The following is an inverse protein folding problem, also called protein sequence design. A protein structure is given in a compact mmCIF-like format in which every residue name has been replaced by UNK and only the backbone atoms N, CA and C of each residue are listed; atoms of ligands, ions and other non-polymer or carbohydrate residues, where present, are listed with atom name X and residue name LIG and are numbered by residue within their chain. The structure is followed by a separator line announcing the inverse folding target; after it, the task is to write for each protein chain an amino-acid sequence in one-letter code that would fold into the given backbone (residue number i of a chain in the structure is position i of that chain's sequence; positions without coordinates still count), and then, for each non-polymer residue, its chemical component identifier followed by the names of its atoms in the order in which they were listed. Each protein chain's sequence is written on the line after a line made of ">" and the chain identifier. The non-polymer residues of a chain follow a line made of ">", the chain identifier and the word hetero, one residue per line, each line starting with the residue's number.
data_IF_945135750408
#
_entry.id   IF_945135750408
#
_cell.length_a   1.000
_cell.length_b   1.000
_cell.length_c   1.000
_cell.angle_alpha   90.00
_cell.angle_beta   90.00
_cell.angle_gamma   90.00
#
_symmetry.space_group_name_H-M   'P 1'
#
loop_
_entity.id
_entity.type
_entity.pdbx_description
1 polymer ?
#
# COMPACT_ATOMS: atom_id res chain seq x y z
N UNK A 1 -13.64 34.34 36.10
CA UNK A 1 -12.51 34.35 35.35
C UNK A 1 -11.61 33.61 35.51
N UNK A 2 -11.84 31.79 36.36
CA UNK A 2 -11.09 30.73 36.40
C UNK A 2 -10.79 30.28 35.16
N UNK A 3 -11.88 29.87 34.68
CA UNK A 3 -12.01 28.73 33.91
C UNK A 3 -11.18 28.85 32.45
N UNK A 4 -10.64 30.08 32.41
CA UNK A 4 -10.50 30.34 31.18
C UNK A 4 -8.53 29.96 31.39
N UNK A 5 -7.88 29.62 32.67
CA UNK A 5 -6.57 29.01 32.89
C UNK A 5 -6.80 27.53 32.59
N UNK A 6 -7.90 26.60 32.71
CA UNK A 6 -7.70 25.28 32.03
C UNK A 6 -8.31 25.33 30.89
N UNK A 7 -9.26 26.35 30.30
CA UNK A 7 -9.25 26.44 29.03
C UNK A 7 -8.27 27.02 27.88
N UNK A 8 -7.50 27.60 28.44
CA UNK A 8 -6.58 27.86 26.95
C UNK A 8 -5.20 26.83 26.64
N UNK A 9 -4.75 26.22 28.06
CA UNK A 9 -3.70 25.38 27.87
C UNK A 9 -4.60 23.78 27.34
N UNK A 10 -5.81 23.77 27.86
CA UNK A 10 -6.61 22.27 27.12
C UNK A 10 -6.39 22.69 25.77
N UNK A 11 -7.15 23.65 25.43
CA UNK A 11 -7.16 23.86 23.73
C UNK A 11 -5.66 23.43 23.26
N UNK A 12 -4.33 24.12 23.89
CA UNK A 12 -3.89 24.36 22.64
C UNK A 12 -2.99 22.47 22.99
N UNK A 13 -3.15 21.87 24.05
CA UNK A 13 -3.10 20.22 24.21
C UNK A 13 -3.83 19.24 23.03
N UNK A 14 -5.07 20.02 23.17
CA UNK A 14 -5.81 19.29 22.38
C UNK A 14 -5.43 19.37 20.80
N UNK A 15 -5.12 20.96 20.32
CA UNK A 15 -4.56 21.13 19.17
C UNK A 15 -3.10 20.65 18.87
N UNK A 16 -1.79 19.84 19.61
CA UNK A 16 -0.65 19.39 19.63
C UNK A 16 -1.10 18.05 19.52
N UNK A 17 -1.84 17.30 20.35
CA UNK A 17 -2.35 15.65 20.05
C UNK A 17 -2.99 15.38 18.70
N UNK A 18 -3.71 16.59 18.43
CA UNK A 18 -4.26 16.65 16.98
C UNK A 18 -2.93 16.51 15.99
N UNK A 19 -2.22 17.84 15.63
CA UNK A 19 -0.99 17.54 15.21
C UNK A 19 -0.33 16.51 15.18
N UNK A 20 -0.31 15.83 16.11
CA UNK A 20 1.03 14.62 16.62
C UNK A 20 0.58 13.60 15.87
N UNK A 21 -0.80 13.25 15.60
CA UNK A 21 -1.57 11.81 15.48
C UNK A 21 -1.42 11.91 13.55
N UNK A 22 -2.01 13.61 13.09
CA UNK A 22 -1.14 13.80 11.49
C UNK A 22 0.02 13.65 11.09
N UNK A 23 0.94 13.86 12.08
CA UNK A 23 2.31 13.68 11.62
C UNK A 23 2.70 12.19 11.93
N UNK A 24 2.54 11.23 12.99
CA UNK A 24 2.31 9.53 12.58
C UNK A 24 2.04 9.49 11.67
N UNK A 25 0.69 9.84 11.22
CA UNK A 25 -0.45 9.20 10.14
C UNK A 25 0.54 9.47 8.77
N UNK A 26 1.34 10.50 8.66
CA UNK A 26 2.25 10.69 7.50
C UNK A 26 3.59 9.52 7.88
N UNK A 27 3.80 10.10 9.17
CA UNK A 27 5.07 9.40 8.98
C UNK A 27 5.50 7.58 9.18
N UNK A 28 3.76 7.22 8.95
CA UNK A 28 3.19 5.68 8.88
C UNK A 28 3.41 5.33 7.28
N UNK A 29 3.46 6.15 6.74
CA UNK A 29 3.25 6.13 4.96
C UNK A 29 1.38 5.50 4.85
N UNK A 30 0.73 6.17 5.43
CA UNK A 30 -0.67 5.87 5.49
C UNK A 30 -1.04 6.19 3.97
N UNK A 31 -0.69 7.26 3.19
CA UNK A 31 -0.76 8.14 2.30
C UNK A 31 -0.13 7.60 0.82
N UNK A 32 1.03 6.47 1.29
CA UNK A 32 1.98 6.26 0.23
C UNK A 32 1.21 4.90 -0.49
N UNK A 33 -0.20 4.51 -0.56
CA UNK A 33 -1.23 3.34 -0.87
C UNK A 33 -2.05 3.62 -1.72
N UNK A 34 -2.51 5.44 -1.46
CA UNK A 34 -3.73 6.03 -2.15
C UNK A 34 -3.29 6.14 -3.69
N UNK A 35 -1.97 5.91 -4.82
CA UNK A 35 -2.06 5.43 -6.05
C UNK A 35 -1.86 4.25 -6.47
N UNK A 36 -2.03 3.16 -5.73
CA UNK A 36 -2.17 1.63 -5.79
C UNK A 36 -4.01 1.30 -5.51
N UNK A 37 -4.20 1.67 -4.51
CA UNK A 37 -5.92 1.13 -4.26
C UNK A 37 -6.97 1.79 -5.47
N UNK A 38 -6.77 3.15 -5.73
CA UNK A 38 -8.18 4.01 -6.56
C UNK A 38 -8.07 3.60 -7.86
N UNK A 39 -6.46 2.38 -8.39
CA UNK A 39 -6.46 2.25 -9.86
C UNK A 39 -6.84 0.84 -9.89
N UNK A 40 -7.24 0.33 -9.13
CA UNK A 40 -7.64 -1.07 -9.02
C UNK A 40 -9.51 -0.96 -9.00
N UNK A 41 -9.97 -0.28 -8.73
CA UNK A 41 -11.23 0.17 -8.66
C UNK A 41 -11.64 0.62 -10.11
N UNK A 42 -10.85 1.46 -10.63
CA UNK A 42 -11.05 1.89 -12.06
C UNK A 42 -10.51 0.80 -13.30
N UNK A 43 -9.49 0.03 -13.08
CA UNK A 43 -9.63 -1.53 -13.75
C UNK A 43 -9.80 -1.98 -13.18
N UNK A 44 -10.57 -2.29 -12.30
CA UNK A 44 -11.72 -4.10 -12.26
C UNK A 44 -12.63 -4.11 -13.10
N UNK A 45 -13.36 -3.13 -13.70
CA UNK A 45 -14.67 -2.91 -14.27
C UNK A 45 -14.39 -3.66 -15.59
N UNK A 46 -13.29 -3.86 -16.02
CA UNK A 46 -12.75 -4.61 -17.71
C UNK A 46 -12.41 -5.99 -17.18
N UNK A 47 -12.32 -6.49 -16.07
CA UNK A 47 -12.62 -8.22 -15.91
C UNK A 47 -13.94 -8.71 -15.84
N UNK A 48 -14.39 -9.30 -17.25
CA UNK A 48 -15.13 -10.49 -16.77
C UNK A 48 -14.61 -11.13 -16.00
N UNK A 49 -16.12 -11.95 -15.46
CA UNK A 49 -15.98 -12.44 -13.80
C UNK A 49 -16.01 -13.91 -14.70
N UNK A 50 -14.53 -14.34 -14.91
CA UNK A 50 -14.52 -15.90 -15.38
C UNK A 50 -12.93 -16.33 -14.63
N UNK A 51 -12.93 -16.59 -13.54
CA UNK A 51 -12.22 -17.83 -13.36
C UNK A 51 -12.17 -18.11 -11.92
N UNK A 52 -12.38 -19.20 -11.09
CA UNK A 52 -11.89 -19.65 -9.78
C UNK A 52 -10.59 -20.01 -9.76
N UNK A 53 -9.67 -19.46 -9.18
CA UNK A 53 -7.99 -19.95 -9.10
C UNK A 53 -7.28 -18.67 -8.90
N UNK A 54 -6.13 -18.74 -7.90
CA UNK A 54 -6.11 -19.35 -6.91
C UNK A 54 -4.99 -18.64 -5.73
N UNK A 55 -4.12 -18.62 -5.11
CA UNK A 55 -3.37 -18.29 -3.91
C UNK A 55 -2.12 -17.83 -4.92
N UNK A 56 -1.43 -16.65 -4.46
CA UNK A 56 -0.65 -16.10 -4.37
C UNK A 56 0.75 -16.90 -4.61
N UNK A 57 1.67 -16.93 -5.54
CA UNK A 57 3.13 -17.33 -5.22
C UNK A 57 3.81 -16.96 -6.20
N UNK A 58 4.18 -15.27 -6.52
CA UNK A 58 5.45 -14.79 -6.34
C UNK A 58 6.63 -16.12 -5.78
N UNK A 59 7.19 -16.92 -6.79
CA UNK A 59 8.91 -17.46 -6.55
C UNK A 59 9.40 -17.29 -8.16
N UNK A 60 10.68 -16.61 -7.30
CA UNK A 60 11.63 -16.40 -8.14
C UNK A 60 12.89 -17.25 -8.91
N UNK A 61 13.25 -17.06 -10.15
CA UNK A 61 14.62 -17.51 -10.78
C UNK A 61 14.46 -17.34 -12.31
N UNK A 62 15.27 -16.58 -12.73
CA UNK A 62 15.70 -16.90 -14.52
C UNK A 62 16.70 -17.84 -14.55
N UNK A 63 16.09 -18.96 -15.05
CA UNK A 63 16.59 -20.49 -15.84
C UNK A 63 17.09 -19.87 -17.17
N UNK A 64 18.24 -19.68 -17.38
CA UNK A 64 19.39 -20.03 -18.56
C UNK A 64 18.91 -21.11 -19.62
N UNK A 65 18.71 -20.74 -20.97
CA UNK A 65 18.57 -21.58 -22.48
C UNK A 65 19.33 -21.98 -22.67
N UNK A 66 20.46 -22.29 -22.13
CA UNK A 66 22.16 -21.95 -23.23
C UNK A 66 21.73 -23.57 -23.85
N UNK A 67 21.16 -24.96 -23.84
CA UNK A 67 21.85 -26.29 -23.97
C UNK A 67 20.84 -26.98 -24.90
N UNK A 68 20.33 -26.29 -25.81
CA UNK A 68 19.68 -27.27 -27.15
C UNK A 68 20.24 -27.13 -28.45
N UNK A 69 21.55 -26.85 -28.79
CA UNK A 69 22.59 -26.86 -29.37
C UNK A 69 23.33 -28.46 -29.41
N UNK A 70 22.98 -29.65 -29.58
CA UNK A 70 23.94 -31.01 -30.04
C UNK A 70 23.06 -31.96 -29.58
N UNK A 71 21.69 -32.20 -30.09
CA UNK A 71 21.15 -33.85 -30.63
C UNK A 71 20.70 -34.22 -31.94
N UNK A 72 21.33 -34.75 -32.46
CA UNK A 72 20.61 -35.50 -33.64
C UNK A 72 20.17 -34.82 -34.84
N UNK A 73 21.79 -34.37 -35.64
CA UNK A 73 22.32 -34.61 -37.07
C UNK A 73 22.07 -36.58 -36.53
N UNK A 74 21.33 -37.01 -37.35
CA UNK A 74 21.42 -38.23 -38.03
C UNK A 74 20.46 -38.29 -38.99
#
# INVERSE_FOLDING_TARGET
>A
MEVIYVLIPGMILMGVILVAILVIAIRKGQYDDLEGDGARILMDDDMMPDAPESEVKTDDKPEDNGEIIRRGVD
#
